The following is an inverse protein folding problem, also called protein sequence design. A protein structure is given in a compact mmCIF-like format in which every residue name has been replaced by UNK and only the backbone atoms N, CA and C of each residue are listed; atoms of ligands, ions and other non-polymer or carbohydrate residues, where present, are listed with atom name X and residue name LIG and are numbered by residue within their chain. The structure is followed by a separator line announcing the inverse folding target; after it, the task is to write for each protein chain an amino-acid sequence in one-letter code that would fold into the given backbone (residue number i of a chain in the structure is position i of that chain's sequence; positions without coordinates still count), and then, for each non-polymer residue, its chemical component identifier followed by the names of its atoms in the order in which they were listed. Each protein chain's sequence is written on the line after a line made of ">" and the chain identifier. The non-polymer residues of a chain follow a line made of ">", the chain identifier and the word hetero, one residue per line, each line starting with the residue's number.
data_IF_188196498036
#
_entry.id   IF_188196498036
#
_cell.length_a   1.000
_cell.length_b   1.000
_cell.length_c   1.000
_cell.angle_alpha   90.00
_cell.angle_beta   90.00
_cell.angle_gamma   90.00
#
_symmetry.space_group_name_H-M   'P 1'
#
loop_
_entity.id
_entity.type
_entity.pdbx_description
1 polymer ?
#
# COMPACT_ATOMS: atom_id res chain seq x y z
N UNK A 1 -10.07 -18.64 -18.54
CA UNK A 1 -10.24 -17.97 -17.32
C UNK A 1 -9.07 -17.56 -16.91
N UNK A 2 -9.44 -16.09 -16.67
CA UNK A 2 -8.05 -15.32 -16.76
C UNK A 2 -7.53 -15.10 -15.30
N UNK A 3 -6.24 -15.66 -15.18
CA UNK A 3 -5.82 -15.60 -13.90
C UNK A 3 -4.97 -14.19 -13.36
N UNK A 4 -5.18 -13.33 -14.42
CA UNK A 4 -4.72 -12.10 -14.41
C UNK A 4 -5.82 -10.72 -13.77
N UNK A 5 -6.95 -11.62 -13.35
CA UNK A 5 -8.58 -10.68 -12.68
C UNK A 5 -7.67 -10.47 -11.19
N UNK A 6 -6.91 -11.58 -10.89
CA UNK A 6 -6.67 -11.68 -9.15
C UNK A 6 -5.47 -11.26 -8.23
N UNK A 7 -4.55 -10.42 -9.32
CA UNK A 7 -3.08 -9.71 -8.68
C UNK A 7 -4.02 -8.05 -8.97
N UNK A 8 -4.73 -7.54 -9.92
CA UNK A 8 -5.30 -6.53 -10.42
C UNK A 8 -5.99 -5.99 -8.65
N UNK A 9 -6.65 -6.60 -8.35
CA UNK A 9 -7.80 -6.14 -7.01
C UNK A 9 -6.81 -5.77 -5.96
N UNK A 10 -5.46 -5.94 -5.19
CA UNK A 10 -4.57 -5.95 -4.15
C UNK A 10 -4.44 -4.28 -4.88
N UNK A 11 -3.70 -4.66 -6.12
CA UNK A 11 -2.86 -3.23 -6.52
C UNK A 11 -3.90 -2.37 -6.78
N UNK A 12 -4.91 -2.35 -6.96
CA UNK A 12 -6.13 -1.49 -7.32
C UNK A 12 -6.60 -0.82 -5.55
N UNK A 13 -6.87 -1.89 -4.80
CA UNK A 13 -6.84 -1.57 -3.62
C UNK A 13 -5.80 -0.94 -2.35
N UNK A 14 -4.48 -1.09 -2.73
CA UNK A 14 -3.32 -0.59 -2.13
C UNK A 14 -3.57 1.08 -2.98
N UNK A 15 -3.37 1.53 -4.46
CA UNK A 15 -3.30 2.76 -5.23
C UNK A 15 -4.47 3.27 -4.43
N UNK A 16 -5.60 2.63 -4.33
CA UNK A 16 -7.20 3.44 -3.77
C UNK A 16 -6.71 3.90 -2.37
N UNK A 17 -6.40 3.19 -1.27
CA UNK A 17 -6.10 2.98 -0.13
C UNK A 17 -5.09 4.27 0.02
N UNK A 18 -4.09 4.39 -0.59
CA UNK A 18 -3.00 5.47 -0.83
C UNK A 18 -3.75 6.94 -1.28
N UNK A 19 -4.39 6.98 -2.26
CA UNK A 19 -5.11 7.89 -2.80
C UNK A 19 -6.46 8.28 -1.46
N UNK A 20 -7.15 7.14 -1.11
CA UNK A 20 -7.61 7.75 -0.08
C UNK A 20 -6.85 8.40 1.12
N UNK A 21 -6.43 7.61 1.79
CA UNK A 21 -5.01 8.68 2.49
C UNK A 21 -4.73 9.81 2.43
N UNK A 22 -4.28 10.36 0.76
CA UNK A 22 -3.73 11.45 -0.11
C UNK A 22 -5.29 12.28 0.27
N UNK A 23 -6.33 12.10 0.27
CA UNK A 23 -7.26 12.78 -0.02
C UNK A 23 -7.48 13.34 1.18
N UNK A 24 -7.11 12.45 2.68
CA UNK A 24 -7.14 13.21 3.86
C UNK A 24 -6.31 13.86 3.98
N UNK A 25 -5.29 14.49 3.16
CA UNK A 25 -4.12 15.29 3.11
C UNK A 25 -4.74 16.61 2.41
N UNK A 26 -5.52 16.70 2.02
CA UNK A 26 -6.44 18.02 0.96
C UNK A 26 -7.21 18.43 2.14
N UNK A 27 -6.39 19.78 2.22
CA UNK A 27 -6.52 20.64 3.09
C UNK A 27 -8.48 21.76 2.64
N UNK A 28 -9.19 21.28 3.89
CA UNK A 28 -10.94 22.32 3.02
C UNK A 28 -10.96 23.47 3.14
N UNK A 29 -11.27 24.13 2.07
CA UNK A 29 -10.94 25.95 1.69
C UNK A 29 -11.64 26.76 2.40
N UNK A 30 -12.52 26.37 3.34
CA UNK A 30 -13.29 27.51 3.82
C UNK A 30 -13.35 27.35 5.29
N UNK A 31 -12.94 28.16 6.21
CA UNK A 31 -12.65 28.57 7.44
C UNK A 31 -12.17 28.94 8.30
N UNK A 32 -12.25 30.31 8.70
CA UNK A 32 -11.66 30.80 9.77
C UNK A 32 -10.22 31.13 10.78
N UNK A 33 -9.46 31.61 10.32
CA UNK A 33 -8.01 32.31 10.68
C UNK A 33 -8.31 32.28 12.59
N UNK A 34 -8.25 31.31 13.29
CA UNK A 34 -7.78 31.57 14.58
C UNK A 34 -7.10 29.85 15.29
N UNK A 35 -5.53 30.09 14.50
CA UNK A 35 -4.82 29.64 15.40
C UNK A 35 -4.60 28.06 14.68
N UNK A 36 -4.20 28.22 13.04
CA UNK A 36 -3.81 26.92 12.59
C UNK A 36 -2.20 27.03 12.68
N UNK A 37 -1.38 26.65 14.24
CA UNK A 37 -0.24 26.45 14.00
C UNK A 37 0.03 24.54 13.90
N UNK A 38 -0.99 24.20 13.84
CA UNK A 38 -0.93 22.56 13.47
C UNK A 38 -1.45 22.38 11.93
N UNK A 39 -0.70 22.54 11.23
CA UNK A 39 -1.62 22.94 9.65
C UNK A 39 -0.37 22.38 8.62
N UNK A 40 0.68 22.00 9.26
CA UNK A 40 1.55 21.17 8.46
C UNK A 40 0.97 20.09 8.19
N UNK A 41 0.80 19.36 7.20
CA UNK A 41 0.39 18.17 6.70
C UNK A 41 0.53 17.30 8.22
N UNK A 42 0.55 16.68 8.66
CA UNK A 42 0.52 15.82 10.24
C UNK A 42 1.52 14.83 10.10
N UNK A 43 2.54 15.39 11.02
CA UNK A 43 3.90 14.93 10.51
C UNK A 43 3.81 13.61 10.36
N UNK A 44 3.08 12.54 10.90
CA UNK A 44 2.91 11.08 10.98
C UNK A 44 2.42 10.77 9.26
N UNK A 45 1.67 11.93 8.46
CA UNK A 45 1.64 11.45 7.34
C UNK A 45 2.95 11.21 6.29
N UNK A 46 3.66 12.53 6.84
CA UNK A 46 4.87 12.60 5.53
C UNK A 46 5.78 11.14 5.99
N UNK A 47 5.86 10.55 7.32
CA UNK A 47 6.69 9.46 7.52
C UNK A 47 6.09 8.47 7.15
N UNK A 48 4.39 8.07 6.77
CA UNK A 48 3.95 7.13 6.60
C UNK A 48 3.99 7.08 4.68
N UNK A 49 4.17 8.03 3.92
CA UNK A 49 3.84 8.06 2.15
C UNK A 49 5.54 7.76 2.05
N UNK A 50 6.42 8.31 3.11
CA UNK A 50 7.86 8.01 2.82
C UNK A 50 8.11 5.96 2.94
N UNK A 51 7.55 5.75 4.09
CA UNK A 51 7.87 4.64 4.38
C UNK A 51 6.61 3.44 3.48
N UNK A 52 5.44 3.53 2.93
CA UNK A 52 4.70 3.11 1.89
C UNK A 52 5.36 3.48 0.48
N UNK A 53 6.39 4.19 -0.08
CA UNK A 53 6.89 4.53 -1.14
C UNK A 53 7.61 3.54 -1.26
N UNK A 54 8.70 3.34 -0.05
CA UNK A 54 9.80 2.19 0.51
C UNK A 54 9.67 1.03 0.39
N UNK A 55 8.26 0.64 1.23
CA UNK A 55 8.12 -0.69 1.29
C UNK A 55 7.04 -1.21 -0.09
N UNK A 56 6.77 -0.07 -1.25
CA UNK A 56 6.39 -0.51 -2.52
C UNK A 56 7.33 -1.08 -3.25
N UNK A 57 8.16 -0.43 -3.19
CA UNK A 57 10.02 -0.04 -4.08
C UNK A 57 10.46 -1.47 -3.62
N UNK A 58 10.74 -2.00 -2.36
CA UNK A 58 11.44 -3.10 -2.10
C UNK A 58 10.21 -4.40 -2.51
N UNK A 59 8.89 -4.27 -2.34
CA UNK A 59 7.93 -5.71 -2.85
C UNK A 59 8.41 -6.07 -4.45
N UNK A 60 8.46 -4.98 -4.81
CA UNK A 60 8.33 -5.40 -6.45
C UNK A 60 9.72 -6.32 -6.54
N UNK A 61 10.89 -6.37 -6.20
CA UNK A 61 11.56 -7.46 -6.12
C UNK A 61 11.84 -8.47 -5.45
N UNK A 62 10.87 -8.67 -4.23
CA UNK A 62 10.94 -9.53 -3.69
C UNK A 62 9.84 -10.35 -3.82
N UNK A 63 8.51 -10.01 -4.25
CA UNK A 63 7.08 -10.49 -4.83
C UNK A 63 7.38 -11.80 -5.68
N UNK A 64 8.35 -11.92 -6.58
CA UNK A 64 8.15 -13.21 -7.29
C UNK A 64 9.54 -13.86 -6.55
N UNK A 65 10.26 -14.15 -5.63
CA UNK A 65 11.05 -15.06 -4.77
C UNK A 65 9.61 -15.35 -3.90
N UNK A 66 9.09 -14.73 -3.11
CA UNK A 66 7.97 -15.27 -2.11
C UNK A 66 7.54 -15.91 -2.46
N UNK A 67 6.70 -15.40 -3.65
CA UNK A 67 5.48 -16.71 -4.47
C UNK A 67 6.29 -17.72 -4.79
N UNK A 68 8.01 -18.41 -5.53
CA UNK A 68 8.61 -19.29 -5.77
C UNK A 68 8.83 -19.98 -4.58
N UNK A 69 8.92 -19.40 -3.17
CA UNK A 69 9.41 -20.27 -1.66
C UNK A 69 8.04 -20.75 -1.87
N UNK A 70 7.04 -19.81 -1.31
CA UNK A 70 5.68 -20.08 -1.08
C UNK A 70 4.90 -21.42 -2.39
N UNK A 71 5.30 -21.68 -3.28
CA UNK A 71 5.06 -22.76 -4.52
C UNK A 71 5.47 -23.94 -3.70
N UNK A 72 6.73 -23.88 -3.61
CA UNK A 72 7.45 -25.08 -3.10
C UNK A 72 7.05 -25.71 -1.86
N UNK A 73 6.91 -24.55 -1.06
CA UNK A 73 6.29 -25.06 0.82
C UNK A 73 5.11 -25.94 0.26
N UNK A 74 3.89 -24.63 -0.57
CA UNK A 74 2.74 -25.66 -0.33
C UNK A 74 2.87 -27.03 -1.04
N UNK A 75 3.91 -27.02 -2.43
CA UNK A 75 3.71 -28.65 -2.86
C UNK A 75 4.85 -29.58 -2.31
N UNK A 76 5.55 -28.91 -1.73
CA UNK A 76 5.98 -29.97 -0.28
C UNK A 76 5.07 -30.64 0.99
N UNK A 77 3.70 -30.18 1.44
CA UNK A 77 2.92 -29.83 2.07
C UNK A 77 1.82 -30.97 1.63
N UNK A 78 1.32 -30.57 0.19
CA UNK A 78 0.64 -31.34 -0.53
C UNK A 78 0.83 -33.04 -0.72
N UNK A 79 2.41 -32.76 -0.99
CA UNK A 79 2.71 -34.35 -1.44
C UNK A 79 2.65 -35.00 -0.58
N UNK A 80 1.77 -35.25 0.62
CA UNK A 80 1.53 -36.56 1.46
C UNK A 80 0.33 -36.72 1.10
N UNK A 81 0.24 -37.78 0.12
CA UNK A 81 -1.12 -38.31 -0.61
C UNK A 81 -0.72 -38.60 -1.78
#
# INVERSE_FOLDING_TARGET
>A
MSVSGLLTPVVRSVVVLGAWLARLALPDPVGERRRTQRGDVPGWVMVTVMTAGLVYAIWTFAGPELNAMLARALGSVSGLG
#
